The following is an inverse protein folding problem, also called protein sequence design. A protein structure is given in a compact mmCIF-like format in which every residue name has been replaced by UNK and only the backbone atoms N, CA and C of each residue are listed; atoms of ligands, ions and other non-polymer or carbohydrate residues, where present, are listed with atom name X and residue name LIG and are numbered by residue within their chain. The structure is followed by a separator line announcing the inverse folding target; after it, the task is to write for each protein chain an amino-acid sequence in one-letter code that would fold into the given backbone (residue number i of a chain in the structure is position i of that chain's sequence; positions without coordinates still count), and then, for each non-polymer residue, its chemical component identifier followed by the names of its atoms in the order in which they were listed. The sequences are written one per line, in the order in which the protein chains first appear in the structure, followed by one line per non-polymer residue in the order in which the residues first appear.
data_IF_207397249833
#
_entry.id   IF_207397249833
#
_cell.length_a   1.000
_cell.length_b   1.000
_cell.length_c   1.000
_cell.angle_alpha   90.00
_cell.angle_beta   90.00
_cell.angle_gamma   90.00
#
_symmetry.space_group_name_H-M   'P 1'
#
loop_
_entity.id
_entity.type
_entity.pdbx_description
1 polymer ?
#
# COMPACT_ATOMS: atom_id res chain seq x y z
N UNK A 1 -11.20 3.33 19.66
CA UNK A 1 -10.92 2.51 18.66
C UNK A 1 -9.90 1.54 19.22
N UNK A 2 -10.55 0.07 19.59
CA UNK A 2 -9.39 -0.70 19.82
C UNK A 2 -8.69 -1.02 18.98
N UNK A 3 -6.77 -1.53 19.23
CA UNK A 3 -6.13 -1.72 18.76
C UNK A 3 -6.50 -3.69 17.69
N UNK A 4 -7.17 -4.16 18.67
CA UNK A 4 -7.80 -5.41 18.32
C UNK A 4 -8.64 -5.38 17.00
N UNK A 5 -9.59 -3.90 16.66
CA UNK A 5 -10.27 -4.06 15.80
C UNK A 5 -9.86 -3.98 13.96
N UNK A 6 -8.35 -4.22 14.24
CA UNK A 6 -7.75 -3.80 12.79
C UNK A 6 -7.55 -4.79 12.46
N UNK A 7 -7.18 -6.15 13.55
CA UNK A 7 -6.87 -7.18 12.89
C UNK A 7 -8.50 -8.43 12.58
N UNK A 8 -9.45 -7.91 11.69
CA UNK A 8 -10.34 -8.26 11.66
C UNK A 8 -10.52 -9.10 10.13
N UNK A 9 -11.40 -9.85 10.14
CA UNK A 9 -11.52 -11.04 9.40
C UNK A 9 -11.20 -10.19 7.70
N UNK A 10 -11.31 -9.22 6.99
CA UNK A 10 -10.99 -8.65 6.00
C UNK A 10 -9.31 -8.16 5.85
N UNK A 11 -9.22 -7.67 7.18
CA UNK A 11 -7.78 -7.59 7.10
C UNK A 11 -7.12 -8.86 7.30
N UNK A 12 -6.92 -10.10 7.77
CA UNK A 12 -6.17 -11.09 8.10
C UNK A 12 -6.63 -11.82 6.60
N UNK A 13 -7.67 -11.70 5.70
CA UNK A 13 -8.08 -12.27 4.52
C UNK A 13 -6.94 -11.74 3.65
N UNK A 14 -6.62 -10.24 3.94
CA UNK A 14 -5.33 -10.06 2.90
C UNK A 14 -4.19 -10.35 3.29
N UNK A 15 -3.68 -10.71 4.81
CA UNK A 15 -2.56 -11.64 5.11
C UNK A 15 -1.95 -12.67 4.66
N UNK A 16 -3.34 -13.99 4.79
CA UNK A 16 -3.93 -15.28 4.29
C UNK A 16 -3.59 -15.78 2.86
N UNK A 17 -4.74 -14.76 2.29
CA UNK A 17 -5.20 -15.39 1.10
C UNK A 17 -4.88 -13.78 0.18
N UNK A 18 -3.42 -12.89 -0.21
CA UNK A 18 -3.13 -12.09 -0.79
C UNK A 18 -3.51 -12.38 -2.19
N UNK A 19 -4.63 -11.44 -3.54
CA UNK A 19 -4.14 -11.25 -4.78
C UNK A 19 -3.60 -11.04 -5.48
N UNK A 20 -2.14 -10.09 -4.84
CA UNK A 20 -1.63 -9.44 -5.42
C UNK A 20 0.00 -9.84 -5.26
N UNK A 21 0.04 -10.87 -4.43
CA UNK A 21 1.46 -11.64 -3.92
C UNK A 21 1.70 -12.22 -5.10
N UNK A 22 2.57 -12.08 -6.00
CA UNK A 22 2.80 -12.52 -7.04
C UNK A 22 4.30 -11.86 -7.93
N UNK A 23 5.11 -13.36 -8.54
CA UNK A 23 6.13 -12.28 -9.61
C UNK A 23 5.62 -11.99 -10.96
N UNK A 24 5.56 -11.30 -11.10
CA UNK A 24 4.81 -10.30 -12.55
C UNK A 24 5.88 -10.30 -13.42
N UNK A 25 5.05 -10.90 -14.73
CA UNK A 25 6.35 -11.16 -15.93
C UNK A 25 6.00 -9.37 -16.54
N UNK A 26 7.28 -9.49 -17.46
CA UNK A 26 7.39 -8.49 -17.86
C UNK A 26 7.11 -7.43 -17.70
N UNK A 27 7.32 -6.87 -16.23
CA UNK A 27 7.00 -5.68 -15.36
C UNK A 27 7.38 -4.12 -16.17
N UNK A 28 6.91 -2.94 -16.73
CA UNK A 28 7.36 -1.52 -17.39
C UNK A 28 8.17 -0.89 -15.25
N UNK A 29 8.05 -1.49 -14.64
CA UNK A 29 9.03 -1.20 -13.64
C UNK A 29 8.69 -1.38 -12.33
N UNK A 30 10.07 -1.89 -11.82
CA UNK A 30 10.33 -2.86 -10.45
C UNK A 30 11.23 -1.74 -9.46
N UNK A 31 10.27 -2.05 -8.01
CA UNK A 31 11.62 -1.20 -7.19
C UNK A 31 11.14 -1.74 -5.84
N UNK A 32 12.47 -2.40 -5.26
CA UNK A 32 12.28 -2.70 -4.07
C UNK A 32 11.57 -1.66 -2.58
N UNK A 33 11.52 -1.94 -1.73
CA UNK A 33 11.13 -1.06 -0.28
C UNK A 33 11.42 -1.94 0.70
N UNK A 34 12.65 -0.96 1.91
CA UNK A 34 12.74 -2.36 3.09
C UNK A 34 12.66 -1.13 4.44
N UNK A 35 12.39 -1.70 5.24
CA UNK A 35 12.52 -1.43 6.05
C UNK A 35 12.82 -2.15 7.68
N UNK A 36 14.36 -2.21 7.98
CA UNK A 36 14.86 -2.92 8.42
C UNK A 36 14.42 -2.89 9.72
N UNK A 37 13.85 -1.74 10.56
CA UNK A 37 13.08 -1.95 12.18
C UNK A 37 12.17 -3.15 12.56
N UNK A 38 11.57 -3.56 10.87
CA UNK A 38 10.85 -4.38 10.76
C UNK A 38 11.04 -6.00 10.41
N UNK A 39 12.51 -5.70 9.58
CA UNK A 39 13.00 -6.81 8.61
C UNK A 39 11.59 -7.03 7.58
N UNK A 40 10.95 -5.99 6.99
CA UNK A 40 10.07 -6.12 5.55
C UNK A 40 11.29 -5.72 4.95
N UNK A 41 11.14 -6.44 3.72
CA UNK A 41 11.58 -6.61 2.34
C UNK A 41 10.86 -6.67 1.13
N UNK A 42 10.17 -5.78 0.27
CA UNK A 42 8.83 -6.18 -0.24
C UNK A 42 9.68 -5.44 -1.85
N UNK A 43 9.40 -6.28 -2.71
CA UNK A 43 9.63 -5.46 -4.41
C UNK A 43 7.77 -5.82 -4.73
N UNK A 44 8.05 -4.49 -5.65
CA UNK A 44 6.78 -3.94 -6.27
C UNK A 44 7.09 -4.24 -7.55
N UNK A 45 6.18 -4.34 -8.66
CA UNK A 45 6.05 -4.61 -10.21
C UNK A 45 4.55 -3.92 -10.61
N UNK A 46 5.04 -2.98 -11.62
CA UNK A 46 3.56 -2.14 -12.21
C UNK A 46 4.02 -2.48 -13.65
N UNK A 47 2.94 -2.59 -14.42
CA UNK A 47 2.88 -2.56 -15.80
C UNK A 47 1.17 -1.44 -16.39
N UNK A 48 1.98 -1.06 -17.36
CA UNK A 48 0.84 0.45 -17.78
C UNK A 48 -0.06 -0.10 -18.70
N UNK A 49 -1.37 -0.08 -19.00
CA UNK A 49 -1.64 -0.18 -20.01
C UNK A 49 -1.42 1.40 -21.35
N UNK A 50 -2.24 0.85 -22.32
CA UNK A 50 -1.40 2.03 -23.69
C UNK A 50 -2.06 3.36 -23.52
N UNK A 51 -3.20 3.48 -22.15
CA UNK A 51 -3.66 4.89 -21.94
C UNK A 51 -3.05 5.43 -20.79
N UNK A 52 -1.64 4.60 -20.44
CA UNK A 52 -0.98 5.24 -19.76
C UNK A 52 -1.84 4.86 -17.64
N UNK A 53 -2.68 4.68 -17.68
CA UNK A 53 -2.82 4.29 -16.05
C UNK A 53 -2.53 3.04 -15.90
N UNK A 54 -2.75 2.16 -14.66
CA UNK A 54 -1.68 1.16 -14.15
C UNK A 54 -2.88 -0.14 -14.44
N UNK A 55 -1.93 -1.05 -15.38
CA UNK A 55 -2.95 -2.12 -15.75
C UNK A 55 -2.64 -3.31 -14.60
N UNK A 56 -1.77 -3.41 -14.01
CA UNK A 56 -1.23 -4.52 -12.96
C UNK A 56 -0.71 -4.11 -12.18
N UNK A 57 -0.65 -4.31 -10.85
CA UNK A 57 0.25 -4.19 -9.83
C UNK A 57 0.41 -5.74 -8.95
N UNK A 58 1.60 -5.70 -8.46
CA UNK A 58 1.68 -7.26 -7.76
C UNK A 58 3.51 -6.90 -6.90
N UNK A 59 3.66 -7.25 -5.88
CA UNK A 59 4.45 -7.77 -5.14
C UNK A 59 4.93 -9.09 -4.79
N UNK A 60 6.31 -9.43 -4.53
CA UNK A 60 6.95 -9.87 -3.83
C UNK A 60 7.57 -9.84 -2.70
N UNK A 61 8.41 -11.04 -1.54
CA UNK A 61 9.01 -10.59 -0.30
C UNK A 61 8.46 -11.07 0.27
N UNK A 62 8.80 -10.56 1.59
CA UNK A 62 8.29 -11.38 3.09
C UNK A 62 8.56 -9.77 3.71
N UNK A 63 7.96 -9.55 5.25
CA UNK A 63 7.35 -8.95 5.86
C UNK A 63 6.61 -9.40 7.24
N UNK A 64 6.01 -8.30 7.90
CA UNK A 64 4.90 -8.73 9.08
C UNK A 64 3.83 -8.34 8.24
N UNK A 65 2.54 -9.17 9.21
CA UNK A 65 1.07 -9.04 8.55
C UNK A 65 0.75 -7.56 8.08
N UNK A 66 1.11 -6.34 8.97
CA UNK A 66 0.63 -5.12 8.32
C UNK A 66 1.28 -4.44 7.11
N UNK A 67 2.64 -4.86 6.52
CA UNK A 67 3.28 -4.57 5.47
C UNK A 67 2.98 -5.40 4.30
N UNK A 68 2.71 -6.89 4.55
CA UNK A 68 1.78 -7.29 3.31
C UNK A 68 0.38 -7.47 3.39
N UNK A 69 -0.69 -6.81 4.49
CA UNK A 69 -1.82 -6.46 3.90
C UNK A 69 -1.68 -5.38 3.40
N UNK A 70 -1.06 -4.66 3.77
CA UNK A 70 -1.02 -2.86 3.35
C UNK A 70 -0.44 -3.32 1.64
N UNK A 71 0.31 -3.98 0.88
CA UNK A 71 0.76 -3.93 -0.28
C UNK A 71 -0.40 -4.22 -1.09
N UNK A 72 -1.50 -5.58 -0.40
CA UNK A 72 -2.26 -6.17 -1.43
C UNK A 72 -2.98 -5.35 -1.29
N UNK A 73 -3.76 -4.78 -0.07
CA UNK A 73 -4.29 -3.38 -0.38
C UNK A 73 -4.25 -2.62 -1.10
N UNK A 74 -2.89 -2.07 -1.17
CA UNK A 74 -2.74 -0.59 -2.05
C UNK A 74 -2.73 -1.20 -3.67
N UNK A 75 -1.92 -2.74 -4.02
CA UNK A 75 -1.70 -3.32 -5.09
C UNK A 75 -3.66 -2.99 -5.93
N UNK A 76 -4.48 -3.09 -5.23
CA UNK A 76 -6.17 -3.59 -5.66
C UNK A 76 -6.42 -2.30 -5.68
N UNK A 77 -6.35 -0.92 -5.00
CA UNK A 77 -6.71 0.15 -5.47
C UNK A 77 -5.95 0.57 -6.55
N UNK A 78 -4.77 0.26 -6.94
CA UNK A 78 -3.97 1.51 -7.32
C UNK A 78 -4.14 0.96 -9.14
N UNK A 79 -4.82 -0.20 -9.68
CA UNK A 79 -5.37 -1.01 -10.96
C UNK A 79 -6.37 0.36 -11.41
N UNK A 80 -6.03 0.85 -12.65
CA UNK A 80 -6.91 1.56 -13.13
C UNK A 80 -6.41 3.45 -12.93
N UNK A 81 -5.77 3.50 -12.03
CA UNK A 81 -5.20 4.83 -11.86
C UNK A 81 -4.09 5.33 -12.41
N UNK A 82 -4.21 6.59 -12.92
CA UNK A 82 -3.01 7.14 -13.77
C UNK A 82 -1.67 7.56 -12.30
N UNK A 83 -0.70 7.71 -13.25
CA UNK A 83 0.25 7.68 -12.02
C UNK A 83 0.38 8.48 -11.35
N UNK A 84 -0.34 10.05 -11.80
CA UNK A 84 -0.82 11.28 -10.69
C UNK A 84 -1.92 10.90 -9.64
N UNK A 85 -2.47 10.12 -9.85
CA UNK A 85 -3.44 10.41 -8.78
C UNK A 85 -3.12 8.71 -8.09
N UNK A 86 -2.50 7.84 -7.93
CA UNK A 86 -1.51 6.94 -7.55
C UNK A 86 -0.42 7.29 -6.49
N UNK A 87 0.19 8.39 -6.98
CA UNK A 87 1.14 9.30 -6.65
C UNK A 87 0.05 9.71 -5.13
N UNK A 88 -0.64 10.57 -5.53
CA UNK A 88 -1.36 11.76 -4.47
C UNK A 88 -2.27 10.52 -3.53
N UNK A 89 -3.05 9.61 -3.76
CA UNK A 89 -3.06 8.39 -3.02
C UNK A 89 -2.30 8.28 -1.93
N UNK A 90 -0.86 7.32 -2.19
CA UNK A 90 0.17 7.45 -1.60
C UNK A 90 0.55 8.33 -0.42
N UNK A 91 0.35 9.57 -0.99
CA UNK A 91 0.60 10.66 -0.19
C UNK A 91 -1.03 10.81 0.97
N UNK A 92 -2.12 10.42 0.53
CA UNK A 92 -3.10 10.48 1.23
C UNK A 92 -2.63 9.48 2.62
N UNK A 93 -2.55 8.44 2.12
CA UNK A 93 -2.16 6.90 2.90
C UNK A 93 -1.64 7.33 3.88
N UNK A 94 0.13 8.02 3.61
CA UNK A 94 0.88 8.32 4.21
C UNK A 94 0.74 9.52 5.61
N UNK A 95 -0.36 10.34 5.06
CA UNK A 95 -1.13 11.29 5.60
C UNK A 95 -1.77 10.72 7.27
N UNK A 96 -2.84 9.70 6.72
CA UNK A 96 -3.63 8.72 7.36
C UNK A 96 -3.20 8.05 8.85
N UNK A 97 -1.70 7.32 8.26
CA UNK A 97 -1.52 6.47 9.01
C UNK A 97 -0.66 7.08 9.97
N UNK A 98 -0.27 8.43 9.73
CA UNK A 98 0.64 9.32 10.46
C UNK A 98 0.01 10.27 11.38
N UNK A 99 -1.86 10.02 11.42
CA UNK A 99 -2.56 11.15 11.94
C UNK A 99 -2.46 12.25 11.86
N UNK A 100 -2.32 12.37 10.32
CA UNK A 100 -2.33 14.03 10.08
C UNK A 100 -3.41 14.63 9.38
N UNK A 101 -4.36 13.60 9.25
CA UNK A 101 -5.49 13.97 8.52
C UNK A 101 -6.32 13.19 9.64
N UNK A 102 -7.77 14.16 10.26
CA UNK A 102 -8.96 13.53 11.09
C UNK A 102 -9.24 11.91 10.38
N UNK A 103 -9.24 11.36 11.66
CA UNK A 103 -10.03 9.70 10.96
C UNK A 103 -11.53 10.19 10.58
N UNK A 104 -12.25 10.94 10.37
CA UNK A 104 -13.75 11.54 9.61
C UNK A 104 -13.52 12.49 8.58
N UNK A 105 -11.99 12.83 7.89
CA UNK A 105 -11.73 13.41 6.69
C UNK A 105 -12.28 12.50 5.72
N UNK A 106 -13.21 13.63 4.85
CA UNK A 106 -13.72 12.51 3.90
C UNK A 106 -13.25 12.33 2.76
N UNK A 107 -11.52 13.00 2.59
CA UNK A 107 -10.85 12.48 1.79
C UNK A 107 -10.42 10.60 2.16
N UNK A 108 -10.61 10.51 2.69
CA UNK A 108 -9.96 8.63 3.26
C UNK A 108 -11.20 8.23 2.62
N UNK A 109 -12.02 8.20 2.23
CA UNK A 109 -12.95 7.89 1.80
C UNK A 109 -12.72 7.25 0.23
N UNK A 110 -11.64 8.10 -0.64
CA UNK A 110 -10.64 7.87 -2.01
C UNK A 110 -10.01 6.98 -1.81
N UNK A 111 -9.43 6.44 -0.92
CA UNK A 111 -8.52 5.27 -0.05
C UNK A 111 -9.44 3.84 -0.50
N UNK A 112 -10.58 3.43 -0.51
CA UNK A 112 -11.58 2.84 -0.35
C UNK A 112 -11.33 1.11 1.00
N UNK A 113 -10.84 0.49 0.34
CA UNK A 113 -10.36 -0.32 1.47
C UNK A 113 -9.09 0.02 2.41
N UNK A 114 -8.44 0.52 1.97
CA UNK A 114 -7.20 0.40 2.60
C UNK A 114 -7.17 1.75 3.91
N UNK A 115 -8.66 2.73 3.73
CA UNK A 115 -9.67 2.72 5.04
C UNK A 115 -9.55 1.73 6.33
N UNK A 116 -9.34 0.67 6.27
CA UNK A 116 -9.20 0.39 7.05
C UNK A 116 -7.68 0.57 8.23
N UNK A 117 -6.93 1.01 7.27
CA UNK A 117 -5.65 0.83 8.12
C UNK A 117 -5.42 1.91 9.15
N UNK A 118 -6.61 2.81 8.91
CA UNK A 118 -6.37 4.37 9.75
C UNK A 118 -6.04 4.59 10.99
N UNK A 119 -6.36 2.82 11.74
CA UNK A 119 -6.34 2.79 13.08
C UNK A 119 -4.58 2.50 13.38
N UNK A 120 -3.37 2.64 12.12
CA UNK A 120 -1.92 2.47 12.31
C UNK A 120 -1.82 3.94 13.42
N UNK A 121 -2.38 5.03 12.93
CA UNK A 121 -2.43 6.51 13.51
C UNK A 121 -2.19 5.81 15.33
N UNK A 122 -2.80 5.13 15.92
CA UNK A 122 -2.60 4.52 17.13
C UNK A 122 -1.44 3.41 17.58
N UNK A 123 -0.51 3.15 16.81
CA UNK A 123 0.11 2.46 16.26
C UNK A 123 1.53 2.87 15.90
N UNK A 124 2.58 3.86 16.68
CA UNK A 124 3.73 4.50 15.90
C UNK A 124 4.63 3.48 15.64
N UNK A 125 4.89 2.08 15.97
CA UNK A 125 5.62 1.19 16.01
C UNK A 125 5.56 0.83 14.54
N UNK A 126 4.11 0.70 14.21
CA UNK A 126 3.85 -0.33 12.69
C UNK A 126 3.37 0.89 11.38
N UNK A 127 3.97 2.25 11.93
CA UNK A 127 3.76 3.06 10.56
C UNK A 127 4.44 2.89 9.63
N UNK A 128 5.64 2.92 10.18
CA UNK A 128 6.29 2.05 8.84
C UNK A 128 6.24 1.11 8.14
N UNK A 129 5.53 -0.09 9.07
CA UNK A 129 5.28 -1.06 8.11
C UNK A 129 4.43 -0.74 7.07
N UNK A 130 3.04 -0.17 7.54
CA UNK A 130 2.08 0.27 6.53
C UNK A 130 2.24 1.11 5.61
N UNK A 131 3.60 2.29 5.79
CA UNK A 131 3.63 3.13 4.66
C UNK A 131 4.30 2.23 3.83
N UNK A 132 5.32 1.44 3.96
CA UNK A 132 6.50 0.94 3.03
C UNK A 132 6.04 0.79 1.77
N UNK A 133 4.86 -0.02 1.53
CA UNK A 133 4.03 -0.23 0.28
C UNK A 133 3.92 1.08 -0.74
N UNK A 134 3.13 1.88 -0.12
CA UNK A 134 3.05 3.14 -0.64
C UNK A 134 4.00 4.11 -0.99
N UNK A 135 4.79 4.11 0.26
CA UNK A 135 6.27 4.95 0.01
C UNK A 135 7.11 4.40 -1.23
N UNK A 136 7.36 3.16 -0.97
CA UNK A 136 7.68 2.66 -2.30
C UNK A 136 7.34 2.85 -3.74
N UNK A 137 5.92 2.89 -3.94
CA UNK A 137 5.07 2.81 -5.05
C UNK A 137 5.55 4.26 -5.40
N UNK A 138 5.27 4.98 -4.48
CA UNK A 138 5.18 6.59 -4.74
C UNK A 138 6.46 6.90 -5.22
N UNK A 139 8.15 6.59 -4.82
CA UNK A 139 9.22 6.69 -5.75
C UNK A 139 9.20 5.92 -6.35
N UNK A 140 8.75 4.54 -6.97
CA UNK A 140 8.87 4.32 -8.32
C UNK A 140 8.43 5.37 -9.36
N UNK A 141 7.14 5.48 -9.25
CA UNK A 141 6.18 6.33 -9.88
C UNK A 141 7.02 7.73 -9.93
N UNK A 142 7.66 8.26 -9.20
CA UNK A 142 8.01 9.59 -9.77
C UNK A 142 9.80 9.43 -9.79
N UNK A 143 10.26 8.36 -10.32
CA UNK A 143 11.46 8.33 -10.79
C UNK A 143 11.50 8.00 -11.64
N UNK A 144 10.40 7.09 -12.60
CA UNK A 144 10.29 7.09 -14.21
C UNK A 144 10.07 8.58 -15.36
N UNK A 145 9.72 9.41 -14.62
CA UNK A 145 9.32 10.48 -15.05
C UNK A 145 10.73 10.84 -15.67
#
# INVERSE_FOLDING_TARGET
MAVTDLYNAEFMDHVSHPDYKYQMECPDCTHEGVNPSCGDELTFSVRFADDGTIDEAAFTGHGCAISQASADIMSDLMVGKTPEQAIGLCKLFMQMVRGEVSEDDPRIDKLEDAAILKDIAHMPARVKCAELAWRTLEEMLQSRK
#
